data_IF_626177373811
#
_entry.id   IF_626177373811
#
_cell.length_a   1.000
_cell.length_b   1.000
_cell.length_c   1.000
_cell.angle_alpha   90.00
_cell.angle_beta   90.00
_cell.angle_gamma   90.00
#
_symmetry.space_group_name_H-M   'P 1'
#
loop_
_entity.id
_entity.type
_entity.pdbx_description
1 polymer ?
#
# COMPACT_ATOMS: atom_id res chain seq x y z
N UNK A 1 42.41 -11.16 2.61
CA UNK A 1 41.82 -9.75 2.96
C UNK A 1 41.13 -9.93 4.23
N UNK A 2 41.97 -9.80 5.35
CA UNK A 2 41.44 -9.88 6.67
C UNK A 2 40.48 -8.48 6.74
N UNK A 3 39.36 -7.65 5.99
CA UNK A 3 39.00 -7.26 6.15
C UNK A 3 37.48 -7.36 5.91
N UNK A 4 36.18 -6.51 6.36
CA UNK A 4 34.73 -7.30 6.53
C UNK A 4 34.49 -6.59 5.17
N UNK A 5 33.17 -6.60 4.45
CA UNK A 5 32.81 -6.52 3.66
C UNK A 5 31.81 -5.39 4.06
N UNK A 6 31.92 -4.65 3.21
CA UNK A 6 30.48 -3.39 3.76
C UNK A 6 29.72 -3.61 2.29
N UNK A 7 27.55 -3.50 2.70
CA UNK A 7 27.25 -3.72 1.72
C UNK A 7 27.26 -2.25 0.80
N UNK A 8 27.33 -1.90 -0.16
CA UNK A 8 27.13 -0.65 -0.70
C UNK A 8 28.29 0.26 -1.00
N UNK A 9 29.34 -0.07 -0.17
CA UNK A 9 30.70 0.25 -0.39
C UNK A 9 31.16 1.21 -2.25
N UNK A 10 31.07 0.06 -2.95
CA UNK A 10 31.25 0.39 -4.88
C UNK A 10 30.13 0.63 -5.39
N UNK A 11 28.76 0.55 -5.15
CA UNK A 11 27.58 0.29 -5.80
C UNK A 11 26.57 1.43 -4.97
N UNK A 12 27.05 2.03 -4.09
CA UNK A 12 25.86 3.05 -3.27
C UNK A 12 25.02 2.09 -2.86
N UNK A 13 24.45 1.46 -3.26
CA UNK A 13 23.55 0.85 -2.89
C UNK A 13 23.43 0.10 -1.49
N UNK A 14 23.06 0.80 -0.27
CA UNK A 14 23.54 0.79 1.16
C UNK A 14 21.89 0.21 1.70
N UNK A 15 21.80 -0.60 2.79
CA UNK A 15 20.92 -1.05 3.81
C UNK A 15 20.66 -0.44 4.80
N UNK A 16 19.56 0.13 5.10
CA UNK A 16 19.33 1.08 6.16
C UNK A 16 19.12 0.17 7.24
N UNK A 17 19.37 -0.11 8.80
CA UNK A 17 18.53 -1.40 9.74
C UNK A 17 17.67 0.00 10.29
N UNK A 18 16.56 -0.96 10.31
CA UNK A 18 14.70 -0.41 10.85
C UNK A 18 14.94 -1.42 12.17
N UNK A 19 15.38 -2.68 12.15
CA UNK A 19 14.69 -3.23 12.94
C UNK A 19 15.90 -4.54 13.14
N UNK A 20 16.12 -5.02 14.55
CA UNK A 20 16.47 -6.89 14.74
C UNK A 20 15.83 -7.12 15.66
N UNK A 21 15.58 -8.45 15.63
CA UNK A 21 14.75 -9.47 16.62
C UNK A 21 15.59 -10.57 16.49
N UNK A 22 15.78 -11.47 17.98
CA UNK A 22 16.08 -12.52 18.04
C UNK A 22 14.91 -13.12 17.70
N UNK A 23 14.86 -14.85 17.39
CA UNK A 23 14.16 -15.63 17.05
C UNK A 23 13.88 -16.07 18.92
N UNK A 24 12.83 -17.31 18.63
CA UNK A 24 12.09 -17.57 19.85
C UNK A 24 13.44 -18.43 21.14
N UNK A 25 14.51 -19.34 20.37
CA UNK A 25 15.32 -19.78 20.60
C UNK A 25 17.01 -19.10 20.60
N UNK A 26 17.24 -17.48 20.08
CA UNK A 26 18.32 -16.68 20.25
C UNK A 26 19.61 -17.45 19.46
N UNK A 27 18.82 -18.25 18.20
CA UNK A 27 19.95 -18.89 17.17
C UNK A 27 19.87 -18.18 15.94
N UNK A 28 18.90 -16.98 15.32
CA UNK A 28 18.92 -16.92 14.28
C UNK A 28 18.06 -15.20 14.26
N UNK A 29 18.98 -14.17 13.79
CA UNK A 29 18.72 -12.77 13.53
C UNK A 29 17.93 -13.02 12.31
N UNK A 30 16.45 -12.00 12.56
CA UNK A 30 15.65 -11.12 11.74
C UNK A 30 16.47 -9.45 11.71
N UNK A 31 16.95 -9.16 10.49
CA UNK A 31 17.27 -7.80 10.05
C UNK A 31 15.83 -6.94 9.12
N UNK A 32 15.73 -6.11 9.16
CA UNK A 32 14.37 -5.44 8.72
C UNK A 32 15.42 -4.56 8.21
N UNK A 33 15.43 -4.39 7.21
CA UNK A 33 16.45 -3.13 6.14
C UNK A 33 15.28 -2.41 5.30
N UNK A 34 15.63 -0.93 4.50
CA UNK A 34 15.17 0.08 4.19
C UNK A 34 16.29 -0.04 3.08
N UNK A 35 16.31 -0.37 2.03
CA UNK A 35 17.32 -0.12 0.73
C UNK A 35 17.04 0.92 0.30
N UNK A 36 18.48 1.70 0.06
CA UNK A 36 18.46 2.53 -0.65
C UNK A 36 18.46 2.63 -2.20
N UNK A 37 18.34 1.27 -2.92
CA UNK A 37 18.54 0.81 -4.00
C UNK A 37 18.79 -0.73 -4.31
N UNK A 38 18.76 -1.45 -5.74
CA UNK A 38 18.86 -2.40 -6.12
C UNK A 38 19.61 -3.35 -4.87
N UNK A 39 18.94 -4.29 -4.31
CA UNK A 39 20.10 -4.92 -3.30
C UNK A 39 20.52 -6.28 -3.93
N UNK A 40 19.89 -6.31 -5.48
CA UNK A 40 20.99 -7.79 -6.29
C UNK A 40 21.97 -6.87 -6.66
N UNK A 41 22.96 -7.61 -7.34
CA UNK A 41 23.87 -7.34 -8.26
C UNK A 41 23.69 -7.30 -9.50
N UNK A 42 22.55 -7.95 -10.13
CA UNK A 42 21.82 -7.71 -11.06
C UNK A 42 21.12 -6.12 -11.85
N UNK A 43 21.28 -5.66 -10.70
CA UNK A 43 20.54 -4.39 -10.79
C UNK A 43 18.82 -4.58 -10.32
N UNK A 44 18.12 -5.32 -10.24
CA UNK A 44 16.74 -5.57 -9.42
C UNK A 44 16.91 -5.77 -7.74
N UNK A 45 15.49 -5.74 -7.19
CA UNK A 45 15.15 -4.94 -6.25
C UNK A 45 15.61 -6.02 -5.39
N UNK A 46 15.62 -7.50 -5.23
CA UNK A 46 15.58 -8.94 -4.77
C UNK A 46 16.46 -9.68 -6.01
N UNK A 47 17.24 -10.73 -5.56
CA UNK A 47 17.61 -11.92 -6.07
C UNK A 47 16.65 -12.91 -6.86
N UNK A 48 15.28 -12.39 -6.58
CA UNK A 48 13.80 -13.94 -6.79
C UNK A 48 13.60 -12.46 -8.22
N UNK A 49 13.82 -11.37 -8.48
CA UNK A 49 13.31 -10.51 -9.63
C UNK A 49 11.77 -9.99 -9.16
N UNK A 50 11.79 -9.61 -7.64
CA UNK A 50 10.31 -9.47 -6.77
C UNK A 50 10.88 -7.82 -6.55
N UNK A 51 10.12 -6.90 -6.75
CA UNK A 51 10.26 -5.48 -6.69
C UNK A 51 9.93 -5.07 -5.26
N UNK A 52 10.65 -4.48 -5.10
CA UNK A 52 10.57 -4.13 -3.53
C UNK A 52 9.51 -2.75 -3.33
N UNK A 53 8.41 -3.50 -3.28
CA UNK A 53 6.98 -2.26 -3.65
C UNK A 53 7.14 -2.50 -1.66
N UNK A 54 6.55 -1.09 -1.44
CA UNK A 54 5.70 -0.93 -0.03
C UNK A 54 4.48 -2.01 0.34
N UNK A 55 4.50 -2.51 1.02
CA UNK A 55 3.53 -3.41 1.51
C UNK A 55 2.59 -3.09 2.95
N UNK A 56 1.11 -2.67 2.36
CA UNK A 56 0.21 -2.09 3.34
C UNK A 56 -0.47 -3.24 3.78
N UNK A 57 0.06 -4.45 3.99
CA UNK A 57 -0.71 -5.68 4.34
C UNK A 57 -1.87 -5.82 3.29
N UNK A 58 -2.74 -6.20 3.53
CA UNK A 58 -4.39 -6.26 3.16
C UNK A 58 -4.83 -5.11 2.08
N UNK A 59 -4.17 -4.35 2.40
CA UNK A 59 -4.70 -2.76 1.51
C UNK A 59 -4.22 -3.12 0.25
N UNK A 60 -2.42 -3.80 0.12
CA UNK A 60 -1.72 -3.40 -1.05
C UNK A 60 -2.17 -5.03 -1.55
N UNK A 61 -2.95 -5.58 -1.16
CA UNK A 61 -4.15 -7.00 -1.90
C UNK A 61 -5.32 -6.18 -2.55
N UNK A 62 -6.07 -5.54 -1.61
CA UNK A 62 -6.94 -4.56 -2.03
C UNK A 62 -6.66 -3.63 -3.30
N UNK A 63 -5.40 -3.03 -3.15
CA UNK A 63 -5.31 -2.31 -4.33
C UNK A 63 -5.13 -3.31 -5.60
N UNK A 64 -4.74 -4.68 -5.73
CA UNK A 64 -4.21 -5.43 -6.61
C UNK A 64 -5.96 -5.82 -7.49
N UNK A 65 -6.45 -6.45 -6.04
CA UNK A 65 -8.01 -6.85 -6.73
C UNK A 65 -8.28 -6.13 -7.38
N UNK A 66 -8.60 -4.67 -7.07
CA UNK A 66 -9.59 -3.19 -7.90
C UNK A 66 -8.71 -3.39 -9.23
N UNK A 67 -7.55 -3.37 -9.55
CA UNK A 67 -6.90 -3.05 -10.89
C UNK A 67 -7.32 -4.84 -11.54
N UNK A 68 -7.30 -5.53 -10.78
CA UNK A 68 -7.71 -6.60 -11.91
C UNK A 68 -9.14 -6.61 -11.91
N UNK A 69 -9.97 -6.31 -11.08
CA UNK A 69 -11.38 -6.08 -11.59
C UNK A 69 -11.43 -4.90 -12.46
N UNK A 70 -10.98 -3.75 -12.87
CA UNK A 70 -10.65 -2.72 -13.55
C UNK A 70 -10.13 -3.37 -14.92
N UNK A 71 -9.25 -3.75 -14.92
CA UNK A 71 -8.73 -4.67 -16.03
C UNK A 71 -9.60 -5.77 -16.84
N UNK A 72 -10.77 -6.76 -16.11
CA UNK A 72 -11.53 -7.67 -16.38
C UNK A 72 -12.88 -6.95 -17.13
N UNK A 73 -12.92 -5.97 -17.05
CA UNK A 73 -14.23 -5.33 -17.58
C UNK A 73 -15.59 -5.98 -17.66
N UNK A 74 -15.74 -6.46 -16.03
CA UNK A 74 -16.95 -7.67 -16.08
C UNK A 74 -18.20 -6.87 -15.22
N UNK A 75 -18.32 -5.65 -15.90
CA UNK A 75 -19.63 -5.02 -15.19
C UNK A 75 -21.10 -4.98 -14.65
N UNK A 76 -21.09 -6.57 -15.14
CA UNK A 76 -22.14 -7.40 -14.84
C UNK A 76 -22.11 -8.36 -13.76
N UNK A 77 -20.99 -8.36 -13.12
CA UNK A 77 -20.55 -9.14 -12.33
C UNK A 77 -19.54 -8.32 -10.95
N UNK A 78 -18.63 -7.02 -11.12
CA UNK A 78 -18.02 -6.70 -10.29
C UNK A 78 -18.65 -5.40 -10.50
N UNK A 79 -19.22 -4.99 -9.06
CA UNK A 79 -19.60 -3.77 -8.39
C UNK A 79 -18.35 -2.50 -9.24
N UNK A 80 -17.01 -2.96 -8.74
CA UNK A 80 -15.78 -2.17 -9.52
C UNK A 80 -15.39 -1.63 -10.35
N UNK A 81 -15.69 -2.57 -11.30
CA UNK A 81 -16.04 -2.27 -12.54
C UNK A 81 -17.06 -1.91 -13.54
N UNK A 82 -18.55 -1.85 -13.03
CA UNK A 82 -19.67 -1.33 -12.93
C UNK A 82 -19.40 0.38 -12.62
N UNK A 83 -18.34 0.65 -11.47
CA UNK A 83 -18.42 2.00 -10.85
C UNK A 83 -17.44 2.41 -11.88
N UNK A 84 -16.17 1.94 -12.09
CA UNK A 84 -15.44 2.63 -12.82
C UNK A 84 -16.01 3.23 -14.34
N UNK A 85 -16.97 1.93 -15.04
CA UNK A 85 -18.01 2.34 -16.32
C UNK A 85 -18.42 3.65 -15.90
N UNK A 86 -18.83 4.10 -14.72
CA UNK A 86 -19.57 5.32 -14.86
C UNK A 86 -18.64 6.20 -14.94
N UNK A 87 -17.43 6.42 -14.38
CA UNK A 87 -16.27 7.33 -14.81
C UNK A 87 -16.49 7.84 -13.06
N UNK A 88 -15.56 8.77 -13.25
CA UNK A 88 -14.15 9.42 -11.84
C UNK A 88 -15.56 9.79 -10.97
N UNK A 89 -16.59 10.53 -11.84
CA UNK A 89 -17.01 11.75 -10.83
C UNK A 89 -18.61 10.58 -9.80
N UNK A 90 -18.54 9.47 -10.38
CA UNK A 90 -19.87 8.34 -9.39
C UNK A 90 -18.61 7.74 -8.64
N UNK A 91 -17.27 7.96 -9.00
CA UNK A 91 -16.84 7.49 -7.62
C UNK A 91 -16.38 8.26 -6.69
N UNK A 92 -15.90 9.42 -7.24
CA UNK A 92 -15.92 10.65 -6.25
C UNK A 92 -17.15 11.02 -5.60
N UNK A 93 -18.57 11.35 -6.28
CA UNK A 93 -19.60 10.93 -5.79
C UNK A 93 -19.75 9.89 -4.72
N UNK A 94 -19.20 8.78 -4.49
CA UNK A 94 -19.09 7.37 -3.79
C UNK A 94 -18.40 8.23 -2.47
N UNK A 95 -17.24 8.57 -2.26
CA UNK A 95 -16.35 9.06 -1.64
C UNK A 95 -17.34 10.35 -0.70
N UNK A 96 -17.93 10.70 -1.34
CA UNK A 96 -18.38 12.07 -0.66
C UNK A 96 -19.58 11.23 0.09
N UNK A 97 -20.12 10.55 -0.06
CA UNK A 97 -21.19 9.79 0.23
C UNK A 97 -20.80 8.90 1.44
N UNK A 98 -19.89 8.43 1.56
CA UNK A 98 -19.25 7.59 2.50
C UNK A 98 -18.33 8.14 3.82
N UNK A 99 -18.05 9.00 3.78
CA UNK A 99 -17.26 10.30 4.22
C UNK A 99 -18.24 11.16 5.27
N UNK A 100 -19.45 11.27 4.58
CA UNK A 100 -20.28 11.97 4.80
C UNK A 100 -21.48 11.04 6.17
N UNK A 101 -21.36 9.72 5.50
CA UNK A 101 -22.32 8.42 6.45
C UNK A 101 -21.13 8.27 7.48
N UNK A 102 -19.87 7.92 7.29
CA UNK A 102 -18.82 7.92 8.63
C UNK A 102 -18.82 8.54 9.63
N UNK A 103 -18.75 10.32 8.83
CA UNK A 103 -19.32 11.42 9.98
C UNK A 103 -20.63 11.33 10.82
N UNK A 104 -21.63 10.99 10.03
CA UNK A 104 -22.98 10.73 11.03
C UNK A 104 -22.38 9.63 12.16
N UNK A 105 -22.10 8.63 11.86
CA UNK A 105 -21.98 7.65 12.49
C UNK A 105 -21.00 7.47 13.61
N UNK A 106 -20.12 8.35 13.25
CA UNK A 106 -19.17 9.29 14.16
C UNK A 106 -19.92 9.88 15.49
N UNK A 107 -20.53 10.22 14.99
CA UNK A 107 -22.11 10.47 16.24
C UNK A 107 -22.21 10.54 17.09
N UNK A 108 -23.09 8.83 16.41
CA UNK A 108 -23.96 8.00 17.74
C UNK A 108 -22.63 7.20 17.93
N UNK A 109 -23.62 6.29 18.86
CA UNK A 109 -23.18 5.62 19.87
C UNK A 109 -23.01 4.16 18.86
N UNK A 110 -22.43 3.66 17.68
CA UNK A 110 -23.11 2.83 17.13
C UNK A 110 -21.38 2.14 16.45
N UNK A 111 -20.49 1.77 17.06
CA UNK A 111 -19.09 1.61 16.75
C UNK A 111 -19.12 0.64 15.40
N UNK A 112 -20.36 -0.20 15.17
CA UNK A 112 -20.70 -1.16 14.48
C UNK A 112 -20.22 -0.66 12.99
N UNK A 113 -21.42 0.19 12.55
CA UNK A 113 -21.96 1.29 11.54
C UNK A 113 -20.51 1.92 11.52
N UNK A 114 -20.09 2.76 12.35
CA UNK A 114 -19.01 3.48 12.16
C UNK A 114 -17.77 2.70 11.57
N UNK A 115 -17.85 1.43 12.11
CA UNK A 115 -16.80 0.67 11.15
C UNK A 115 -17.15 0.26 9.63
N UNK A 116 -18.23 -0.25 9.78
CA UNK A 116 -18.56 -0.14 8.29
C UNK A 116 -18.40 0.87 7.51
N UNK A 117 -18.89 1.84 7.65
CA UNK A 117 -18.70 3.38 6.73
C UNK A 117 -17.46 3.40 6.64
N UNK A 118 -16.80 3.87 7.56
CA UNK A 118 -15.03 3.94 7.56
C UNK A 118 -14.46 2.67 6.38
N UNK A 119 -14.84 1.30 6.39
CA UNK A 119 -14.48 0.64 5.68
C UNK A 119 -15.05 1.06 3.90
N UNK A 120 -16.10 0.97 3.98
CA UNK A 120 -16.56 1.87 2.24
C UNK A 120 -16.19 3.01 2.25
N UNK A 121 -15.85 3.75 2.58
CA UNK A 121 -15.15 5.02 2.83
C UNK A 121 -13.84 5.02 1.92
N UNK A 122 -13.12 3.93 2.93
CA UNK A 122 -11.40 3.50 2.16
C UNK A 122 -11.62 2.87 1.06
N UNK A 123 -12.25 1.78 0.90
CA UNK A 123 -12.73 1.47 -0.27
C UNK A 123 -12.84 2.09 -1.79
N UNK A 124 -13.96 2.91 -1.06
CA UNK A 124 -14.26 3.72 -2.22
C UNK A 124 -12.89 4.78 -2.49
N UNK A 125 -12.27 5.40 -1.16
CA UNK A 125 -10.40 6.17 -1.84
C UNK A 125 -9.86 5.26 -2.58
N UNK A 126 -9.67 3.91 -2.14
CA UNK A 126 -8.68 3.19 -2.94
C UNK A 126 -8.72 3.31 -4.39
N UNK A 127 -10.70 2.76 -4.82
CA UNK A 127 -11.01 3.59 -6.43
C UNK A 127 -10.99 4.46 -6.60
N UNK A 128 -10.54 5.56 -5.96
CA UNK A 128 -10.72 7.00 -6.70
C UNK A 128 -9.08 7.29 -6.79
N UNK A 129 -8.26 6.80 -6.33
CA UNK A 129 -6.77 6.40 -6.41
C UNK A 129 -6.45 6.02 -7.31
N UNK A 130 -6.87 5.05 -7.57
CA UNK A 130 -6.72 4.20 -8.90
C UNK A 130 -7.61 4.39 -10.48
N UNK A 131 -8.37 5.25 -10.38
CA UNK A 131 -9.00 5.84 -11.47
C UNK A 131 -8.49 6.95 -11.36
N UNK A 132 -7.34 7.89 -10.40
CA UNK A 132 -6.62 8.95 -11.16
C UNK A 132 -4.89 8.27 -10.88
N UNK A 133 -5.00 7.24 -11.11
CA UNK A 133 -3.63 7.10 -11.47
C UNK A 133 -2.49 6.53 -10.21
N UNK A 134 -2.76 6.59 -9.58
CA UNK A 134 -2.52 6.92 -7.79
C UNK A 134 -2.22 5.76 -6.80
N UNK A 135 -1.39 5.32 -6.33
CA UNK A 135 -1.59 4.03 -5.17
C UNK A 135 -1.48 4.92 -3.49
N UNK A 136 -1.83 3.97 -2.57
CA UNK A 136 -1.37 4.32 -0.95
C UNK A 136 -0.37 4.64 -1.03
N UNK A 137 1.41 4.35 -1.55
CA UNK A 137 2.75 4.68 -1.63
C UNK A 137 2.67 5.82 -1.94
N UNK A 138 1.75 6.97 -2.95
CA UNK A 138 1.69 8.11 -3.35
C UNK A 138 1.18 8.79 -2.06
N UNK A 139 0.19 8.08 -1.48
CA UNK A 139 -0.47 9.44 -0.40
C UNK A 139 0.90 9.04 0.79
N UNK A 140 1.76 7.84 1.54
CA UNK A 140 2.36 7.81 2.28
C UNK A 140 3.72 8.79 1.62
N UNK A 141 3.98 8.90 0.38
CA UNK A 141 4.76 9.78 0.21
C UNK A 141 4.85 11.00 0.78
N UNK A 142 3.87 11.72 0.11
CA UNK A 142 2.92 12.91 0.31
C UNK A 142 2.94 13.25 2.03
N UNK A 143 2.12 12.25 2.86
CA UNK A 143 2.46 12.44 4.43
C UNK A 143 4.01 12.68 4.68
N UNK A 144 5.07 11.43 4.30
CA UNK A 144 6.09 11.75 4.61
C UNK A 144 6.72 12.57 4.66
N UNK A 145 6.41 13.95 2.99
CA UNK A 145 7.35 15.09 3.06
C UNK A 145 6.21 16.12 3.63
N UNK A 146 5.51 16.20 4.58
CA UNK A 146 5.17 16.97 5.18
C UNK A 146 5.46 16.96 6.87
N UNK A 147 5.86 15.58 7.03
CA UNK A 147 6.38 15.80 8.59
C UNK A 147 7.87 15.80 8.65
N UNK A 148 8.84 16.25 8.10
CA UNK A 148 9.80 17.03 7.78
C UNK A 148 10.05 18.04 8.46
#
# INVERSE_FOLDING_TARGET
KNRLWTKGEESGNILHLVNVKLDCDNDTLLMQVDPKGPTCHKGSDTCWNEVNNANYGFFSTLETIIKERIANKDTHKSYVASLFDKGINKIAQKVGEEAVETIIEAMDDNDELFLYESADLLFHYLMLLQAKGFTLKDIETQLKNRNK
#
